data_IF_199562798541
#
_entry.id   IF_199562798541
#
_cell.length_a   1.000
_cell.length_b   1.000
_cell.length_c   1.000
_cell.angle_alpha   90.00
_cell.angle_beta   90.00
_cell.angle_gamma   90.00
#
_symmetry.space_group_name_H-M   'P 1'
#
loop_
_entity.id
_entity.type
_entity.pdbx_description
1 polymer ?
#
# COMPACT_ATOMS: atom_id res chain seq x y z
N UNK A 1 11.55 19.02 -1.32
CA UNK A 1 11.09 17.85 -1.58
C UNK A 1 11.28 17.03 -0.54
N UNK A 2 12.50 17.17 0.51
CA UNK A 2 12.04 16.47 1.60
C UNK A 2 10.99 16.60 2.43
N UNK A 3 10.38 17.79 2.61
CA UNK A 3 9.02 18.40 3.40
C UNK A 3 7.58 17.36 2.93
N UNK A 4 7.78 17.92 1.46
CA UNK A 4 6.88 17.09 0.96
C UNK A 4 7.15 15.13 0.96
N UNK A 5 7.50 14.75 1.00
CA UNK A 5 7.57 13.15 1.24
C UNK A 5 7.30 13.08 3.16
N UNK A 6 8.01 14.22 3.93
CA UNK A 6 7.27 14.05 5.21
C UNK A 6 5.77 14.55 5.35
N UNK A 7 5.28 14.78 4.52
CA UNK A 7 3.75 15.67 4.52
C UNK A 7 3.05 14.11 3.78
N UNK A 8 3.63 13.52 2.28
CA UNK A 8 3.05 12.47 2.27
C UNK A 8 2.88 11.26 3.28
N UNK A 9 4.48 10.61 4.11
CA UNK A 9 4.36 9.42 4.86
C UNK A 9 3.66 10.12 6.60
N UNK A 10 3.20 11.22 6.56
CA UNK A 10 2.78 11.85 7.61
C UNK A 10 3.77 11.97 8.95
N UNK A 11 5.07 11.98 8.59
CA UNK A 11 5.90 12.06 9.41
C UNK A 11 5.93 13.65 10.52
N UNK A 12 6.20 13.48 12.13
CA UNK A 12 5.58 14.62 12.23
C UNK A 12 4.65 14.62 12.93
N UNK A 13 3.53 13.79 12.41
CA UNK A 13 1.60 14.42 12.19
C UNK A 13 1.50 13.82 14.34
N UNK A 14 1.23 14.71 14.67
CA UNK A 14 1.26 14.91 16.14
C UNK A 14 -0.39 15.18 16.22
N UNK A 15 -0.83 13.33 16.86
CA UNK A 15 -2.22 13.40 17.34
C UNK A 15 -2.50 14.63 18.56
N UNK A 16 -1.97 15.00 19.28
CA UNK A 16 -2.68 15.98 20.04
C UNK A 16 -3.17 16.98 19.50
N UNK A 17 -2.22 17.57 18.38
CA UNK A 17 -2.48 18.90 17.86
C UNK A 17 -4.11 18.50 17.25
N UNK A 18 -4.79 17.16 17.20
CA UNK A 18 -6.13 17.09 16.91
C UNK A 18 -6.73 17.18 18.08
N UNK A 19 -6.52 17.71 19.63
CA UNK A 19 -6.90 17.39 20.95
C UNK A 19 -7.19 18.96 21.51
N UNK A 20 -6.57 20.13 21.04
CA UNK A 20 -6.67 21.18 21.25
C UNK A 20 -7.54 21.78 20.51
N UNK A 21 -8.91 22.22 21.32
CA UNK A 21 -10.01 22.62 20.81
C UNK A 21 -10.06 24.14 20.06
N UNK A 22 -8.80 24.81 19.86
CA UNK A 22 -9.16 26.16 19.39
C UNK A 22 -8.63 26.18 18.11
N UNK A 23 -8.47 25.01 17.19
CA UNK A 23 -8.54 25.44 15.69
C UNK A 23 -8.76 23.75 15.20
N UNK A 24 -9.90 23.10 15.85
CA UNK A 24 -9.89 21.48 15.13
C UNK A 24 -11.03 21.38 14.39
N UNK A 25 -10.38 21.68 13.02
CA UNK A 25 -11.82 21.63 12.04
C UNK A 25 -10.90 19.84 11.42
N UNK A 26 -11.62 18.38 11.48
CA UNK A 26 -11.25 17.38 11.28
C UNK A 26 -12.65 17.18 10.82
N UNK A 27 -13.07 16.81 9.48
CA UNK A 27 -14.27 16.45 8.92
C UNK A 27 -14.13 16.14 7.43
N UNK A 28 -15.76 16.17 6.61
CA UNK A 28 -15.78 15.77 5.26
C UNK A 28 -15.50 16.95 4.18
N UNK A 29 -15.49 17.92 4.80
CA UNK A 29 -15.26 19.61 4.06
C UNK A 29 -13.71 19.75 4.67
N UNK A 30 -13.24 19.30 4.59
CA UNK A 30 -11.27 19.56 5.11
C UNK A 30 -10.31 18.99 4.03
N UNK A 31 -8.86 19.76 4.18
CA UNK A 31 -7.67 19.68 2.97
C UNK A 31 -6.55 18.64 3.60
N UNK A 32 -6.12 18.07 3.29
CA UNK A 32 -4.78 17.75 3.85
C UNK A 32 -4.85 16.23 4.71
N UNK A 33 -4.11 16.49 5.65
CA UNK A 33 -3.87 14.91 6.92
C UNK A 33 -5.43 15.01 8.01
N UNK A 34 -5.94 16.02 8.14
CA UNK A 34 -7.19 15.60 8.50
C UNK A 34 -8.26 15.50 8.35
N UNK A 35 -8.31 15.63 6.45
CA UNK A 35 -9.34 14.84 5.70
C UNK A 35 -8.80 13.33 5.58
N UNK A 36 -7.64 13.22 5.37
CA UNK A 36 -7.03 11.94 5.24
C UNK A 36 -7.36 11.49 6.16
N UNK A 37 -6.94 11.41 7.80
CA UNK A 37 -7.51 11.07 8.92
C UNK A 37 -8.89 10.85 8.94
N UNK A 38 -9.73 11.71 8.73
CA UNK A 38 -11.07 11.13 9.01
C UNK A 38 -11.49 9.64 8.01
N UNK A 39 -10.84 10.21 6.62
CA UNK A 39 -11.15 8.84 5.68
C UNK A 39 -10.75 7.85 6.11
N UNK A 40 -9.50 7.86 6.72
CA UNK A 40 -9.16 6.74 7.08
C UNK A 40 -9.93 5.90 8.32
N UNK A 41 -10.08 7.08 9.53
CA UNK A 41 -10.99 6.43 10.61
C UNK A 41 -12.56 5.59 10.02
N UNK A 42 -13.50 6.50 9.11
CA UNK A 42 -14.05 5.79 8.56
C UNK A 42 -14.02 4.22 7.81
N UNK A 43 -13.49 4.59 6.96
CA UNK A 43 -12.46 3.05 6.16
C UNK A 43 -12.39 1.76 7.27
N UNK A 44 -11.70 2.38 8.31
CA UNK A 44 -11.32 1.47 9.39
C UNK A 44 -11.92 0.55 10.33
N UNK A 45 -13.55 1.83 10.55
CA UNK A 45 -14.43 1.35 11.25
C UNK A 45 -15.33 0.86 11.22
N UNK A 46 -15.52 1.13 9.53
CA UNK A 46 -16.63 0.41 8.93
C UNK A 46 -16.20 -1.13 8.68
N UNK A 47 -14.85 -1.17 7.89
CA UNK A 47 -14.40 -2.92 7.96
C UNK A 47 -14.22 -3.41 8.97
N UNK A 48 -14.19 -2.99 10.06
CA UNK A 48 -13.31 -4.28 11.59
C UNK A 48 -15.18 -4.39 12.06
N UNK A 49 -15.46 -5.93 12.06
CA UNK A 49 -15.89 -6.37 13.11
C UNK A 49 -16.29 -7.02 14.18
N UNK A 50 -14.55 -7.66 13.77
CA UNK A 50 -14.80 -8.61 14.83
C UNK A 50 -13.57 -8.01 16.02
N UNK A 51 -13.74 -7.74 17.17
CA UNK A 51 -12.97 -7.95 18.59
C UNK A 51 -11.73 -8.22 18.39
N UNK A 52 -11.58 -9.30 18.28
CA UNK A 52 -9.94 -10.17 18.55
C UNK A 52 -9.39 -9.79 17.56
N UNK A 53 -9.83 -9.57 16.53
CA UNK A 53 -8.43 -9.12 14.90
C UNK A 53 -8.13 -7.89 15.26
N UNK A 54 -9.21 -6.57 15.73
CA UNK A 54 -9.19 -5.03 15.79
C UNK A 54 -8.03 -5.29 17.18
N UNK A 55 -8.32 -6.28 18.33
CA UNK A 55 -7.49 -6.23 19.45
C UNK A 55 -6.00 -6.20 18.97
N UNK A 56 -5.69 -7.19 17.77
CA UNK A 56 -4.50 -8.07 17.42
C UNK A 56 -3.66 -6.63 16.61
N UNK A 57 -4.87 -6.10 15.44
CA UNK A 57 -4.30 -5.53 14.51
C UNK A 57 -3.54 -4.01 15.23
N UNK A 58 -4.40 -3.40 16.05
CA UNK A 58 -4.17 -1.99 16.46
C UNK A 58 -3.17 -2.25 17.98
N UNK A 59 -3.26 -3.76 18.66
CA UNK A 59 -2.44 -3.92 19.59
C UNK A 59 -3.26 -3.30 20.99
N UNK A 60 -4.29 -3.32 21.03
CA UNK A 60 -5.38 -2.97 22.59
C UNK A 60 -5.45 -4.22 23.09
N UNK A 61 -6.60 -3.83 24.07
CA UNK A 61 -6.87 -5.04 24.84
C UNK A 61 -8.31 -5.48 24.40
N UNK A 62 -8.58 -7.09 24.38
CA UNK A 62 -9.76 -7.30 23.96
C UNK A 62 -11.04 -6.86 24.64
N UNK A 63 -11.02 -6.22 25.84
CA UNK A 63 -11.99 -5.37 26.28
C UNK A 63 -12.11 -3.96 25.99
N UNK A 64 -10.71 -3.22 25.33
CA UNK A 64 -11.09 -2.31 24.41
C UNK A 64 -11.60 -2.21 23.01
N UNK A 65 -11.02 -3.43 22.07
CA UNK A 65 -12.00 -3.91 21.57
C UNK A 65 -13.10 -3.70 21.10
N UNK A 66 -13.88 -4.81 22.43
CA UNK A 66 -15.35 -5.07 22.04
C UNK A 66 -15.95 -3.78 22.42
N UNK A 67 -15.26 -2.82 23.20
CA UNK A 67 -15.97 -1.23 23.39
C UNK A 67 -15.90 -0.23 22.40
N UNK A 68 -15.10 -0.78 20.79
CA UNK A 68 -14.72 0.08 19.85
C UNK A 68 -16.05 -0.64 19.16
N UNK A 69 -16.35 -1.85 18.89
CA UNK A 69 -17.27 -2.69 17.70
C UNK A 69 -18.85 -2.00 18.78
N UNK A 70 -18.63 -2.04 19.72
CA UNK A 70 -20.21 -1.61 20.86
C UNK A 70 -20.43 -0.30 20.44
N UNK A 71 -19.66 0.41 20.59
CA UNK A 71 -19.80 2.18 20.02
C UNK A 71 -19.58 2.69 18.34
N UNK A 72 -19.55 1.94 17.63
CA UNK A 72 -18.94 1.91 16.20
C UNK A 72 -19.92 3.06 15.51
N UNK A 73 -21.19 1.99 15.58
CA UNK A 73 -22.35 3.22 14.72
C UNK A 73 -21.98 4.64 15.25
N UNK A 74 -22.47 4.57 17.03
CA UNK A 74 -21.97 6.22 17.01
C UNK A 74 -21.38 7.23 17.10
N UNK A 75 -19.94 6.17 16.81
CA UNK A 75 -18.62 6.89 16.57
C UNK A 75 -18.40 7.39 15.18
N UNK A 76 -19.22 6.36 14.35
CA UNK A 76 -19.26 6.74 12.83
C UNK A 76 -20.28 7.87 12.83
N UNK A 77 -21.45 8.01 13.49
CA UNK A 77 -22.39 9.19 13.33
C UNK A 77 -21.43 10.16 13.63
N UNK A 78 -21.06 10.31 14.86
CA UNK A 78 -20.53 11.48 15.26
C UNK A 78 -18.76 11.84 14.51
N UNK A 79 -18.18 10.58 13.99
CA UNK A 79 -17.11 11.33 13.07
C UNK A 79 -17.90 11.56 11.60
N UNK A 80 -19.17 11.64 11.20
CA UNK A 80 -19.78 12.00 10.18
C UNK A 80 -20.10 13.36 10.33
N UNK A 81 -20.10 14.24 11.85
CA UNK A 81 -20.94 15.21 11.95
C UNK A 81 -20.25 16.60 11.46
N UNK A 82 -20.55 17.42 11.25
CA UNK A 82 -20.00 18.74 11.29
C UNK A 82 -20.84 19.88 12.09
N UNK A 83 -19.96 20.34 13.12
CA UNK A 83 -18.34 19.96 13.05
C UNK A 83 -18.57 18.75 13.88
N UNK A 84 -17.11 17.70 14.33
CA UNK A 84 -16.92 16.63 14.56
C UNK A 84 -17.02 16.92 16.20
N UNK A 85 -17.26 16.01 16.63
CA UNK A 85 -17.05 15.94 17.72
C UNK A 85 -16.18 15.21 18.90
N UNK A 86 -14.76 15.38 18.52
CA UNK A 86 -13.75 14.66 19.37
C UNK A 86 -13.46 14.29 20.50
N UNK A 87 -14.22 14.81 21.20
CA UNK A 87 -14.55 15.22 22.95
C UNK A 87 -14.96 13.97 23.13
N UNK A 88 -16.26 13.85 22.49
CA UNK A 88 -17.27 12.42 22.87
C UNK A 88 -16.37 10.97 22.31
N UNK A 89 -15.41 11.22 21.02
CA UNK A 89 -14.66 10.08 20.91
C UNK A 89 -13.72 9.57 21.57
N UNK A 90 -13.06 10.53 22.09
CA UNK A 90 -11.71 10.09 22.50
C UNK A 90 -12.75 10.01 24.29
N UNK A 91 -13.88 10.68 25.04
CA UNK A 91 -14.49 9.98 26.26
C UNK A 91 -14.96 8.46 25.82
N UNK A 92 -15.30 7.94 24.59
CA UNK A 92 -16.06 6.79 24.83
C UNK A 92 -14.87 5.43 24.30
N UNK A 93 -13.80 5.74 23.68
CA UNK A 93 -12.95 5.03 23.67
C UNK A 93 -11.74 4.68 24.64
N UNK A 94 -11.55 6.32 25.23
CA UNK A 94 -10.12 6.41 26.20
C UNK A 94 -9.08 6.87 25.35
N UNK A 95 -8.51 7.92 25.80
CA UNK A 95 -7.39 8.27 25.04
C UNK A 95 -6.36 7.67 24.76
N UNK A 96 -5.39 6.53 25.38
CA UNK A 96 -5.33 5.27 25.00
C UNK A 96 -5.37 4.63 23.73
N UNK A 97 -6.66 4.20 23.97
CA UNK A 97 -7.38 3.44 22.67
C UNK A 97 -7.36 4.27 21.27
N UNK A 98 -7.56 5.06 21.92
CA UNK A 98 -8.06 6.55 20.69
C UNK A 98 -6.40 6.75 20.04
N UNK A 99 -5.49 6.90 20.36
CA UNK A 99 -4.26 7.22 19.67
C UNK A 99 -3.70 6.05 19.76
N UNK A 100 -4.31 4.94 19.90
CA UNK A 100 -3.27 3.10 19.62
C UNK A 100 -4.19 3.59 17.87
N UNK A 101 -5.18 3.46 17.54
CA UNK A 101 -6.11 3.29 16.73
C UNK A 101 -5.48 4.51 15.71
N UNK A 102 -5.95 5.92 15.88
CA UNK A 102 -4.90 7.05 14.94
C UNK A 102 -3.57 6.19 14.28
N UNK A 103 -2.84 6.03 15.55
CA UNK A 103 -1.19 5.75 15.03
C UNK A 103 -1.52 4.15 14.02
N UNK A 104 -2.10 3.21 14.46
CA UNK A 104 -2.40 2.20 13.72
C UNK A 104 -2.84 2.49 12.18
N UNK A 105 -4.03 3.30 12.16
CA UNK A 105 -4.73 3.94 11.06
C UNK A 105 -4.18 4.44 10.07
N UNK A 106 -3.25 5.54 10.46
CA UNK A 106 -2.24 6.37 9.74
C UNK A 106 -1.31 5.55 9.35
N UNK A 107 -0.36 4.88 10.54
CA UNK A 107 0.95 3.47 9.80
C UNK A 107 0.09 2.89 8.81
N UNK A 108 -1.31 2.52 8.66
CA UNK A 108 -1.35 1.15 7.71
C UNK A 108 -1.60 1.85 5.68
N UNK A 109 -2.14 3.30 6.38
CA UNK A 109 -2.53 4.37 4.92
C UNK A 109 -1.57 5.12 4.55
N UNK A 110 -0.13 5.45 5.20
CA UNK A 110 0.80 6.08 4.47
C UNK A 110 1.43 5.20 3.41
N UNK A 111 1.50 5.95 2.15
CA UNK A 111 2.58 5.06 1.29
C UNK A 111 3.70 4.98 1.62
N UNK A 112 4.45 3.77 0.90
CA UNK A 112 5.77 3.74 0.72
C UNK A 112 6.32 3.80 0.14
N UNK A 113 7.52 5.04 -0.11
CA UNK A 113 7.91 5.95 -1.28
C UNK A 113 10.00 5.70 -1.01
N UNK A 114 10.32 5.54 -2.09
CA UNK A 114 11.80 5.54 -2.56
C UNK A 114 12.09 6.89 -1.73
N UNK A 115 12.53 7.61 -0.66
CA UNK A 115 13.17 8.85 -0.51
C UNK A 115 14.04 9.67 -1.52
N UNK A 116 15.06 8.41 -1.60
CA UNK A 116 16.18 8.81 -2.49
C UNK A 116 16.16 8.62 -3.90
N UNK A 117 15.15 8.49 -4.60
CA UNK A 117 14.47 8.75 -5.97
C UNK A 117 13.64 10.24 -5.83
N UNK A 118 13.40 10.69 -4.76
CA UNK A 118 12.45 11.47 -4.45
C UNK A 118 13.36 12.73 -4.41
N UNK A 119 14.03 12.80 -3.66
CA UNK A 119 15.19 13.90 -3.10
C UNK A 119 16.01 14.31 -3.54
N UNK A 120 16.28 13.66 -4.66
CA UNK A 120 17.40 13.61 -5.64
C UNK A 120 17.19 14.26 -7.07
N UNK A 121 17.30 15.49 -7.08
CA UNK A 121 17.54 16.87 -8.38
C UNK A 121 17.73 16.35 -9.77
N UNK A 122 18.90 15.24 -9.31
CA UNK A 122 19.42 14.69 -11.10
C UNK A 122 19.04 13.54 -10.83
N UNK A 123 18.45 12.94 -11.04
CA UNK A 123 18.02 11.83 -10.57
C UNK A 123 17.58 11.36 -11.99
N UNK A 124 18.41 10.00 -12.24
CA UNK A 124 18.28 9.58 -13.77
C UNK A 124 16.50 8.55 -13.35
N UNK A 125 16.08 8.62 -14.62
CA UNK A 125 14.72 8.31 -14.25
C UNK A 125 14.58 7.11 -15.61
N UNK A 126 13.96 5.76 -15.99
CA UNK A 126 13.89 4.86 -16.90
C UNK A 126 13.25 5.34 -18.18
N UNK A 127 13.43 5.67 -19.28
CA UNK A 127 13.07 5.90 -20.68
C UNK A 127 11.65 5.47 -20.79
N UNK A 128 10.75 6.19 -20.43
CA UNK A 128 9.38 5.27 -21.64
C UNK A 128 9.60 4.86 -22.81
N UNK A 129 8.88 3.72 -23.12
CA UNK A 129 9.08 3.21 -24.11
C UNK A 129 10.34 2.18 -24.65
N UNK A 130 11.58 2.35 -23.07
CA UNK A 130 12.77 1.72 -23.14
C UNK A 130 12.58 0.13 -22.58
N UNK A 131 13.14 -0.76 -22.92
CA UNK A 131 12.98 -2.43 -21.92
C UNK A 131 13.55 -2.48 -20.54
N UNK A 132 13.27 -2.60 -19.71
CA UNK A 132 13.96 -3.29 -18.26
C UNK A 132 14.44 -4.38 -18.41
N UNK A 133 16.13 -4.05 -18.95
CA UNK A 133 16.95 -5.40 -18.22
C UNK A 133 17.11 -6.36 -17.95
N UNK A 134 16.09 -6.18 -17.07
CA UNK A 134 16.03 -7.74 -15.89
C UNK A 134 14.55 -8.23 -16.00
N UNK A 135 13.71 -7.64 -16.66
CA UNK A 135 12.14 -8.19 -16.96
C UNK A 135 11.91 -8.47 -18.58
N UNK A 136 12.75 -7.65 -19.27
CA UNK A 136 12.61 -8.04 -20.98
C UNK A 136 10.69 -7.12 -21.10
N UNK A 137 10.68 -6.25 -20.10
CA UNK A 137 9.26 -5.59 -19.80
C UNK A 137 9.18 -4.02 -20.31
N UNK A 138 8.71 -3.82 -21.43
CA UNK A 138 8.89 -2.21 -21.85
C UNK A 138 8.33 -1.16 -20.61
N UNK A 139 9.28 0.06 -20.43
CA UNK A 139 8.85 1.22 -19.41
C UNK A 139 7.59 1.69 -19.75
N UNK A 140 6.21 0.99 -19.60
CA UNK A 140 5.26 1.22 -20.20
C UNK A 140 4.38 2.71 -19.65
N UNK A 141 4.39 3.62 -19.65
CA UNK A 141 3.57 4.69 -19.41
C UNK A 141 1.74 4.33 -19.09
N UNK A 142 1.70 4.65 -17.92
CA UNK A 142 -0.08 4.47 -17.48
C UNK A 142 -0.66 5.83 -17.22
N UNK A 143 -1.82 5.94 -17.57
CA UNK A 143 -2.12 7.12 -17.43
C UNK A 143 -2.96 7.03 -16.10
N UNK A 144 -3.04 7.95 -15.08
CA UNK A 144 -3.67 8.44 -13.87
C UNK A 144 -5.47 7.58 -13.37
N UNK A 145 -5.88 7.82 -14.44
CA UNK A 145 -7.46 7.25 -14.87
C UNK A 145 -7.32 5.74 -15.19
N UNK A 146 -6.22 5.26 -15.82
CA UNK A 146 -6.18 3.72 -15.69
C UNK A 146 -5.16 3.09 -15.02
N UNK A 147 -4.85 3.63 -13.81
CA UNK A 147 -4.02 2.99 -12.71
C UNK A 147 -4.05 1.37 -12.21
N UNK A 148 -5.40 1.60 -11.90
CA UNK A 148 -6.19 0.33 -10.97
C UNK A 148 -6.47 -0.90 -12.00
N UNK A 149 -6.52 -0.53 -13.48
CA UNK A 149 -6.49 -1.54 -14.40
C UNK A 149 -5.09 -1.85 -15.53
N UNK A 150 -4.00 -1.41 -14.80
CA UNK A 150 -2.83 -1.71 -15.43
C UNK A 150 -2.72 -3.19 -15.21
N UNK A 151 -2.40 -3.93 -15.76
CA UNK A 151 -1.68 -5.37 -15.91
C UNK A 151 -0.48 -5.02 -16.58
N UNK A 152 0.80 -5.42 -16.14
CA UNK A 152 2.25 -5.56 -16.65
C UNK A 152 2.24 -6.16 -17.13
N UNK A 153 2.07 -7.87 -17.57
CA UNK A 153 2.20 -9.10 -18.17
C UNK A 153 1.51 -8.54 -19.41
N UNK A 154 0.69 -8.06 -19.37
CA UNK A 154 -0.66 -7.97 -20.49
C UNK A 154 -0.09 -7.01 -21.64
N UNK A 155 0.06 -5.66 -21.31
CA UNK A 155 0.55 -4.63 -21.40
C UNK A 155 1.67 -4.13 -21.68
N UNK A 156 2.76 -4.49 -20.66
CA UNK A 156 4.29 -3.80 -21.00
C UNK A 156 5.29 -5.13 -21.52
N UNK A 157 4.86 -6.30 -21.25
CA UNK A 157 5.40 -7.27 -22.43
C UNK A 157 5.37 -7.30 -23.97
N UNK A 158 6.41 -7.27 -24.53
CA UNK A 158 6.94 -6.79 -25.48
C UNK A 158 7.40 -8.21 -26.22
N UNK A 159 7.81 -9.31 -25.64
CA UNK A 159 8.27 -10.58 -26.60
C UNK A 159 6.84 -11.36 -26.04
N UNK A 160 6.64 -12.49 -27.33
CA UNK A 160 6.10 -13.40 -28.05
C UNK A 160 6.01 -14.52 -26.84
N UNK A 161 4.84 -15.39 -26.76
CA UNK A 161 4.52 -16.63 -26.08
C UNK A 161 5.23 -17.66 -26.47
N UNK A 162 5.79 -17.85 -27.76
CA UNK A 162 6.34 -18.83 -28.21
C UNK A 162 7.72 -19.59 -27.29
N UNK A 163 7.10 -21.12 -26.80
CA UNK A 163 8.43 -21.68 -26.27
C UNK A 163 9.25 -21.85 -26.90
N UNK A 164 10.42 -22.08 -25.85
CA UNK A 164 12.28 -21.27 -25.73
C UNK A 164 12.52 -22.73 -24.73
N UNK A 165 13.22 -23.57 -24.88
CA UNK A 165 14.18 -24.79 -23.82
C UNK A 165 15.14 -23.83 -22.94
N UNK A 166 14.80 -23.81 -21.67
CA UNK A 166 16.06 -23.11 -21.18
C UNK A 166 16.76 -24.74 -19.67
N UNK A 167 17.97 -24.21 -19.80
CA UNK A 167 18.51 -24.90 -18.19
C UNK A 167 18.27 -24.41 -17.17
N UNK A 168 18.10 -24.25 -16.33
CA UNK A 168 17.72 -24.00 -14.89
C UNK A 168 19.18 -24.21 -14.07
N UNK A 169 19.69 -22.66 -13.69
CA UNK A 169 20.87 -22.92 -13.39
C UNK A 169 20.46 -22.82 -11.62
N UNK A 170 19.54 -22.45 -10.78
CA UNK A 170 19.28 -22.35 -9.54
C UNK A 170 17.22 -22.64 -9.15
N UNK A 171 17.32 -22.97 -7.90
CA UNK A 171 15.58 -22.84 -7.74
C UNK A 171 15.50 -21.38 -8.55
N UNK A 172 14.48 -21.52 -8.73
CA UNK A 172 13.64 -20.47 -9.42
C UNK A 172 11.78 -20.45 -8.90
N UNK A 173 11.22 -19.47 -8.51
CA UNK A 173 9.86 -19.33 -7.88
C UNK A 173 8.59 -20.03 -9.04
N UNK A 174 8.25 -20.76 -7.90
CA UNK A 174 7.33 -21.81 -9.11
C UNK A 174 5.84 -21.45 -9.58
N UNK A 175 5.39 -19.77 -9.46
CA UNK A 175 4.96 -18.77 -10.49
C UNK A 175 5.39 -18.18 -10.74
N UNK A 176 5.35 -17.13 -11.83
CA UNK A 176 6.22 -15.78 -12.42
C UNK A 176 5.33 -15.77 -14.08
N UNK A 177 4.91 -14.40 -13.43
CA UNK A 177 3.89 -13.51 -14.63
C UNK A 177 2.81 -14.61 -14.90
N UNK A 178 2.25 -15.28 -13.95
CA UNK A 178 0.69 -16.37 -14.08
C UNK A 178 1.25 -17.61 -14.41
N UNK A 179 2.52 -17.98 -14.34
CA UNK A 179 3.08 -19.29 -15.30
C UNK A 179 3.34 -20.19 -14.43
N UNK A 180 3.25 -21.42 -14.12
CA UNK A 180 3.77 -22.88 -13.44
C UNK A 180 4.39 -23.19 -14.45
N UNK A 181 5.86 -22.79 -12.87
CA UNK A 181 7.23 -24.22 -13.66
C UNK A 181 7.85 -25.05 -12.86
N UNK A 182 8.16 -25.82 -13.09
CA UNK A 182 8.37 -26.92 -12.73
C UNK A 182 9.72 -27.14 -12.54
N UNK A 183 9.80 -26.25 -10.97
CA UNK A 183 11.27 -26.27 -10.67
C UNK A 183 12.15 -27.28 -10.14
N UNK A 184 11.79 -28.55 -10.29
CA UNK A 184 12.68 -29.94 -9.87
C UNK A 184 13.15 -29.90 -11.25
N UNK A 185 12.58 -29.63 -12.34
CA UNK A 185 13.33 -29.92 -13.65
C UNK A 185 14.41 -29.22 -13.67
N UNK A 186 15.66 -30.05 -14.57
CA UNK A 186 16.63 -29.29 -15.22
C UNK A 186 16.53 -28.32 -15.95
N UNK A 187 15.88 -28.97 -16.80
CA UNK A 187 15.25 -28.06 -18.15
C UNK A 187 13.98 -27.63 -18.24
N UNK A 188 13.23 -27.02 -18.67
CA UNK A 188 11.65 -26.02 -18.54
C UNK A 188 11.52 -25.80 -20.33
N UNK A 189 10.50 -25.53 -20.59
CA UNK A 189 10.09 -25.08 -21.94
C UNK A 189 9.20 -23.83 -21.02
N UNK A 190 9.75 -22.27 -21.61
CA UNK A 190 8.47 -21.65 -21.18
C UNK A 190 8.75 -20.22 -22.01
N UNK A 191 7.46 -19.31 -22.14
CA UNK A 191 7.37 -18.45 -23.25
C UNK A 191 8.57 -17.60 -23.06
N UNK A 192 8.57 -16.95 -24.56
CA UNK A 192 9.99 -15.98 -24.58
C UNK A 192 10.02 -15.00 -23.59
N UNK A 193 9.17 -14.52 -23.23
CA UNK A 193 9.19 -13.47 -22.34
C UNK A 193 9.54 -13.91 -20.64
N UNK A 194 9.04 -15.08 -20.79
CA UNK A 194 9.50 -15.53 -18.96
C UNK A 194 10.65 -15.99 -19.60
N UNK A 195 11.56 -16.35 -20.57
CA UNK A 195 12.83 -16.79 -20.41
C UNK A 195 13.89 -15.56 -20.65
N UNK A 196 13.83 -14.40 -21.28
CA UNK A 196 14.36 -13.04 -21.25
C UNK A 196 14.00 -12.66 -19.54
N UNK A 197 12.84 -13.35 -18.61
CA UNK A 197 13.23 -12.24 -17.61
C UNK A 197 13.89 -13.69 -16.76
N UNK A 198 14.29 -14.87 -16.35
CA UNK A 198 14.68 -15.98 -16.38
C UNK A 198 16.35 -15.42 -16.63
N UNK A 199 16.47 -15.45 -17.83
CA UNK A 199 17.78 -14.96 -17.93
C UNK A 199 18.34 -14.19 -17.49
N UNK A 200 17.98 -12.69 -17.41
CA UNK A 200 18.07 -11.64 -17.21
C UNK A 200 18.30 -11.56 -15.51
N UNK A 201 18.18 -12.68 -15.06
CA UNK A 201 18.27 -12.55 -13.55
C UNK A 201 19.05 -13.44 -13.69
N UNK A 202 19.88 -14.36 -14.07
CA UNK A 202 20.63 -15.65 -13.93
C UNK A 202 19.87 -16.70 -13.58
N UNK A 203 18.08 -16.55 -13.83
CA UNK A 203 17.92 -18.31 -13.03
C UNK A 203 18.40 -19.45 -14.09
N UNK A 204 18.06 -19.15 -15.51
CA UNK A 204 18.90 -19.90 -16.12
C UNK A 204 19.76 -19.69 -17.46
N UNK A 205 20.32 -20.49 -18.14
CA UNK A 205 21.18 -20.46 -19.70
C UNK A 205 20.44 -21.55 -20.70
N UNK A 206 20.27 -20.27 -22.31
CA UNK A 206 20.05 -20.91 -23.27
C UNK A 206 20.84 -22.44 -23.09
N UNK A 207 20.41 -23.09 -23.80
CA UNK A 207 21.11 -24.56 -24.18
C UNK A 207 21.65 -24.20 -25.45
#
# INVERSE_FOLDING_TARGET
RREIIDYIEGRGLDIKLFRRGDVLDIGPDRSGWRKRLFQFLIEFLSEEEDPLTLSNKVGISKRSAERVIRVKEDLLKVILSNPVEWRVIVRSLGERTFERIVNYVVNRNVPSIDERVTIDTKRLIRLPGSLHGKTGFKVQAVDFSNIWDFNPVEQACVFPDYEISLKLKRPVPSQIFGVTLDSKKERIKVPLYLAVYLLGNGGATLD
#
